data_IF_255248713755
#
_entry.id   IF_255248713755
#
_cell.length_a   1.000
_cell.length_b   1.000
_cell.length_c   1.000
_cell.angle_alpha   90.00
_cell.angle_beta   90.00
_cell.angle_gamma   90.00
#
_symmetry.space_group_name_H-M   'P 1'
#
loop_
_entity.id
_entity.type
_entity.pdbx_description
1 polymer ?
#
# COMPACT_ATOMS: atom_id res chain seq x y z
N UNK A 1 13.49 -12.03 -12.84
CA UNK A 1 12.57 -11.47 -13.13
C UNK A 1 12.75 -10.13 -11.94
N UNK A 2 12.36 -8.79 -12.63
CA UNK A 2 12.43 -7.99 -11.27
C UNK A 2 10.76 -7.66 -10.35
N UNK A 3 10.97 -6.77 -9.33
CA UNK A 3 9.65 -6.77 -8.87
C UNK A 3 9.66 -5.00 -8.10
N UNK A 4 9.25 -3.91 -8.48
CA UNK A 4 8.93 -3.27 -8.14
C UNK A 4 8.34 -2.56 -7.46
N UNK A 5 8.62 -1.34 -6.22
CA UNK A 5 7.63 -1.03 -5.44
C UNK A 5 6.89 0.30 -6.31
N UNK A 6 5.57 0.25 -5.56
CA UNK A 6 4.40 1.38 -6.13
C UNK A 6 3.76 1.55 -4.77
N UNK A 7 3.45 2.68 -5.23
CA UNK A 7 2.48 3.75 -3.83
C UNK A 7 1.35 4.75 -5.43
N UNK A 8 -0.07 4.29 -5.11
CA UNK A 8 -0.75 5.04 -6.06
C UNK A 8 -2.02 5.70 -5.04
N UNK A 9 -2.63 6.75 -5.50
CA UNK A 9 -3.91 7.78 -4.97
C UNK A 9 -4.95 7.46 -5.37
N UNK A 10 -5.96 6.50 -4.90
CA UNK A 10 -7.41 6.90 -5.87
C UNK A 10 -8.48 7.72 -4.79
N UNK A 11 -9.72 7.77 -5.65
CA UNK A 11 -10.30 8.78 -5.05
C UNK A 11 -12.04 8.23 -5.49
N UNK A 12 -12.78 8.21 -4.52
CA UNK A 12 -14.02 7.35 -5.07
C UNK A 12 -14.47 7.36 -3.46
N UNK A 13 -16.04 7.01 -3.78
CA UNK A 13 -17.36 6.79 -2.05
C UNK A 13 -16.48 5.48 -1.78
N UNK A 14 -16.30 4.29 -2.72
CA UNK A 14 -15.72 3.41 -2.40
C UNK A 14 -14.75 2.95 -2.48
N UNK A 15 -13.60 2.24 -1.74
CA UNK A 15 -12.86 1.32 -2.66
C UNK A 15 -12.29 0.84 -3.94
N UNK A 16 -13.26 0.17 -4.42
CA UNK A 16 -13.41 0.13 -5.87
C UNK A 16 -13.11 0.94 -6.54
N UNK A 17 -14.20 1.75 -6.92
CA UNK A 17 -14.32 3.28 -7.39
C UNK A 17 -12.26 3.86 -7.24
N UNK A 18 -12.31 3.94 -6.31
CA UNK A 18 -10.43 4.27 -6.04
C UNK A 18 -9.73 3.87 -6.94
N UNK A 19 -9.67 2.30 -6.37
CA UNK A 19 -8.63 1.23 -6.97
C UNK A 19 -8.93 1.43 -8.54
N UNK A 20 -10.15 1.21 -9.29
CA UNK A 20 -10.16 1.47 -10.92
C UNK A 20 -9.51 2.74 -11.16
N UNK A 21 -9.83 4.17 -10.73
CA UNK A 21 -9.08 5.45 -11.09
C UNK A 21 -7.83 5.06 -11.32
N UNK A 22 -7.17 4.41 -9.87
CA UNK A 22 -5.96 4.53 -9.79
C UNK A 22 -5.00 3.39 -10.73
N UNK A 23 -5.75 2.31 -11.35
CA UNK A 23 -5.18 1.46 -11.82
C UNK A 23 -5.49 2.18 -13.60
N UNK A 24 -6.22 2.69 -13.37
CA UNK A 24 -6.47 3.65 -15.28
C UNK A 24 -5.31 4.62 -15.08
N UNK A 25 -4.99 5.52 -14.36
CA UNK A 25 -3.78 5.79 -13.90
C UNK A 25 -2.48 5.74 -14.25
N UNK A 26 -2.18 4.51 -13.46
CA UNK A 26 -1.08 3.83 -13.62
C UNK A 26 -1.04 3.33 -15.25
N UNK A 27 -2.04 2.78 -15.87
CA UNK A 27 -2.19 2.55 -17.19
C UNK A 27 -1.54 3.73 -18.37
N UNK A 28 -2.38 4.84 -17.88
CA UNK A 28 -1.75 5.92 -19.06
C UNK A 28 -0.42 5.98 -18.48
N UNK A 29 0.31 6.08 -17.59
CA UNK A 29 1.77 6.07 -17.24
C UNK A 29 2.49 5.51 -17.02
N UNK A 30 2.14 4.19 -17.22
CA UNK A 30 3.56 2.73 -18.00
C UNK A 30 2.75 1.93 -18.88
N UNK A 31 1.19 2.51 -19.71
CA UNK A 31 0.97 1.38 -20.54
C UNK A 31 0.76 -0.21 -19.87
N UNK A 32 -0.11 -0.74 -21.02
CA UNK A 32 -0.50 -1.91 -20.50
C UNK A 32 1.08 -2.79 -21.41
N UNK A 33 1.78 -2.98 -20.36
CA UNK A 33 2.93 -3.94 -21.08
C UNK A 33 2.90 -5.54 -20.37
N UNK A 34 2.11 -6.28 -20.83
CA UNK A 34 1.68 -7.78 -20.74
C UNK A 34 2.18 -7.92 -19.49
N UNK A 35 1.09 -7.63 -18.18
CA UNK A 35 1.20 -7.65 -16.65
C UNK A 35 2.40 -7.24 -16.16
N UNK A 36 3.30 -6.48 -16.86
CA UNK A 36 4.97 -6.14 -16.00
C UNK A 36 5.23 -4.99 -16.59
N UNK A 37 4.32 -3.99 -15.52
CA UNK A 37 4.68 -3.08 -15.44
C UNK A 37 5.36 -2.26 -14.20
N UNK A 38 5.63 -3.37 -12.87
CA UNK A 38 5.78 -2.66 -11.96
C UNK A 38 4.87 -1.58 -11.07
N UNK A 39 3.58 -1.32 -11.76
CA UNK A 39 2.79 -0.79 -11.19
C UNK A 39 1.66 -1.16 -10.69
N UNK A 40 0.21 -1.01 -10.01
CA UNK A 40 -1.15 -0.89 -9.54
C UNK A 40 -1.44 -1.92 -10.71
N UNK A 41 -1.48 -0.98 -12.06
CA UNK A 41 -2.03 -1.91 -13.25
C UNK A 41 -1.43 -3.66 -13.37
N UNK A 42 -0.75 -3.80 -13.07
CA UNK A 42 0.03 -5.14 -13.03
C UNK A 42 -0.68 -5.50 -11.96
N UNK A 43 -1.89 -5.41 -11.24
CA UNK A 43 -2.19 -5.96 -10.07
C UNK A 43 -3.70 -6.19 -10.77
N UNK A 44 -4.31 -7.02 -10.18
CA UNK A 44 -5.61 -7.59 -10.79
C UNK A 44 -7.07 -8.18 -9.36
N UNK A 45 -6.43 -7.61 -8.09
CA UNK A 45 -6.93 -7.06 -6.91
C UNK A 45 -6.36 -6.47 -5.48
N UNK A 46 -7.23 -6.08 -4.93
CA UNK A 46 -6.49 -5.37 -3.44
C UNK A 46 -6.75 -6.27 -2.33
N UNK A 47 -6.58 -6.21 -0.94
CA UNK A 47 -6.95 -6.44 -0.03
C UNK A 47 -7.28 -5.15 0.70
N UNK A 48 -7.82 -5.08 1.32
CA UNK A 48 -7.97 -3.95 2.47
C UNK A 48 -7.20 -3.76 4.11
N UNK A 49 -6.86 -3.19 3.78
CA UNK A 49 -5.57 -2.92 5.26
C UNK A 49 -6.85 -1.96 6.71
N UNK A 50 -7.26 -3.19 7.42
CA UNK A 50 -7.86 -2.97 8.70
C UNK A 50 -7.28 -2.00 9.71
N UNK A 51 -6.88 -0.41 9.13
CA UNK A 51 -5.91 0.38 10.42
C UNK A 51 -6.69 0.52 11.70
N UNK A 52 -5.73 -0.13 12.95
CA UNK A 52 -6.39 -0.01 14.14
C UNK A 52 -7.22 1.62 14.38
N UNK A 53 -8.12 1.12 15.52
CA UNK A 53 -8.32 2.81 15.74
C UNK A 53 -7.90 3.39 17.08
N UNK A 54 -7.22 5.00 16.29
CA UNK A 54 -6.61 5.65 17.13
C UNK A 54 -5.31 5.34 16.60
N UNK A 55 -4.62 4.76 15.24
CA UNK A 55 -3.70 4.46 14.97
C UNK A 55 -3.43 4.94 13.26
N UNK A 56 -2.86 6.23 13.12
CA UNK A 56 -2.78 7.13 11.85
C UNK A 56 -2.08 5.93 11.07
N UNK A 57 -3.10 5.99 9.73
CA UNK A 57 -3.01 5.32 8.53
C UNK A 57 -1.60 5.37 7.86
N UNK A 58 -1.10 6.30 7.49
CA UNK A 58 -0.09 6.32 6.83
C UNK A 58 1.46 5.76 8.01
N UNK A 59 1.31 5.71 9.04
CA UNK A 59 2.43 5.94 10.34
C UNK A 59 1.89 3.74 9.99
N UNK A 60 0.48 3.09 10.29
CA UNK A 60 0.60 1.76 9.75
C UNK A 60 1.32 1.32 9.22
N UNK A 61 1.27 2.06 7.26
CA UNK A 61 1.93 1.47 6.15
C UNK A 61 3.33 1.33 6.23
N UNK A 62 4.01 2.65 7.26
CA UNK A 62 5.13 2.57 6.78
C UNK A 62 5.73 1.38 8.51
N UNK A 63 4.65 1.07 8.77
CA UNK A 63 5.61 -0.26 9.65
C UNK A 63 5.08 -1.93 9.01
N UNK A 64 4.22 -1.35 7.65
CA UNK A 64 4.04 -3.10 7.02
C UNK A 64 5.22 -2.68 6.20
N UNK A 65 6.06 -1.71 5.30
CA UNK A 65 7.10 -1.63 5.09
C UNK A 65 8.37 -2.08 5.85
N UNK A 66 8.44 -1.67 7.23
CA UNK A 66 9.23 -2.19 7.64
C UNK A 66 9.26 -3.56 7.87
N UNK A 67 7.72 -4.19 8.41
CA UNK A 67 8.14 -5.50 8.57
C UNK A 67 8.01 -6.53 6.81
N UNK A 68 8.08 -6.32 5.58
CA UNK A 68 8.10 -6.28 4.50
C UNK A 68 9.63 -6.32 4.57
N UNK A 69 10.71 -5.66 5.16
CA UNK A 69 12.56 -5.83 5.27
C UNK A 69 12.42 -7.08 5.88
N UNK A 70 11.86 -7.04 7.29
CA UNK A 70 11.97 -8.40 8.09
C UNK A 70 11.96 -9.55 7.43
N UNK A 71 11.17 -9.56 6.43
CA UNK A 71 10.64 -10.91 5.10
C UNK A 71 12.26 -11.26 4.51
N UNK A 72 12.69 -10.54 4.40
CA UNK A 72 13.99 -10.91 3.33
C UNK A 72 15.19 -11.13 4.00
N UNK A 73 15.30 -10.42 5.66
CA UNK A 73 16.37 -10.82 6.21
C UNK A 73 16.62 -12.04 6.48
N UNK A 74 18.20 -12.95 6.70
CA UNK A 74 18.16 -14.79 6.88
C UNK A 74 18.53 -14.47 8.16
N UNK A 75 18.85 -13.74 9.45
CA UNK A 75 19.48 -13.43 10.21
C UNK A 75 18.11 -13.39 11.40
N UNK A 76 18.44 -14.33 12.29
CA UNK A 76 16.75 -14.23 13.50
C UNK A 76 17.30 -13.25 14.42
N UNK A 77 18.49 -12.37 14.47
CA UNK A 77 18.69 -11.80 15.43
C UNK A 77 18.02 -9.86 14.54
N UNK A 78 18.59 -10.03 13.66
CA UNK A 78 18.09 -9.11 13.12
C UNK A 78 16.93 -8.28 12.22
N UNK A 79 15.80 -9.46 12.13
CA UNK A 79 14.70 -9.82 12.12
C UNK A 79 13.89 -9.31 13.26
N UNK A 80 14.49 -9.52 14.85
CA UNK A 80 13.89 -9.37 15.98
C UNK A 80 14.03 -7.66 16.27
N UNK A 81 15.08 -7.14 15.89
CA UNK A 81 15.56 -5.69 15.61
C UNK A 81 14.51 -4.99 15.01
N UNK A 82 13.95 -5.38 13.59
CA UNK A 82 13.14 -4.55 12.55
C UNK A 82 11.84 -4.57 13.39
N UNK A 83 11.36 -6.06 13.71
CA UNK A 83 10.00 -6.02 14.24
C UNK A 83 9.73 -5.10 15.35
N UNK A 84 10.84 -4.87 16.78
CA UNK A 84 11.18 -4.39 17.47
C UNK A 84 10.39 -2.63 16.88
N UNK A 85 10.34 -2.07 15.85
CA UNK A 85 10.22 -0.79 15.66
C UNK A 85 8.65 -0.77 15.55
N UNK A 86 7.81 -2.16 15.69
CA UNK A 86 6.61 -2.15 15.58
C UNK A 86 6.18 -2.79 17.16
N UNK A 87 4.57 -2.08 17.16
CA UNK A 87 4.42 -2.02 18.61
C UNK A 87 3.97 -4.08 18.59
N UNK A 88 4.15 -4.40 19.62
CA UNK A 88 4.05 -6.21 19.49
C UNK A 88 2.38 -6.51 19.14
N UNK A 89 1.82 -5.93 19.77
CA UNK A 89 0.38 -5.99 19.49
C UNK A 89 -0.24 -5.62 18.14
N UNK A 90 0.20 -4.92 17.10
CA UNK A 90 0.08 -4.71 15.98
C UNK A 90 0.88 -5.99 15.14
N UNK A 91 2.01 -6.70 15.62
CA UNK A 91 3.00 -7.06 14.76
C UNK A 91 2.67 -8.49 13.87
N UNK A 92 1.31 -8.49 14.34
CA UNK A 92 0.93 -10.18 13.76
C UNK A 92 0.07 -9.72 12.67
N UNK A 93 -0.69 -8.62 12.63
CA UNK A 93 -1.59 -8.35 11.44
C UNK A 93 -0.45 -7.49 10.65
N UNK A 94 0.60 -7.00 11.01
CA UNK A 94 1.27 -5.60 10.29
C UNK A 94 2.02 -7.24 9.23
N UNK A 95 2.69 -8.16 9.62
CA UNK A 95 3.25 -9.39 9.46
C UNK A 95 2.27 -10.02 8.56
N UNK A 96 1.31 -9.85 8.39
CA UNK A 96 0.47 -10.97 7.64
C UNK A 96 0.08 -9.58 6.23
N UNK A 97 0.30 -8.38 5.98
CA UNK A 97 -0.08 -7.65 5.70
C UNK A 97 1.24 -7.18 4.85
N UNK A 98 2.50 -7.46 5.64
CA UNK A 98 3.66 -7.52 4.97
C UNK A 98 3.92 -8.15 4.01
N UNK A 99 3.33 -9.69 3.95
CA UNK A 99 3.49 -10.87 3.36
C UNK A 99 2.30 -10.50 1.54
N UNK A 100 1.18 -10.01 2.07
CA UNK A 100 0.60 -9.44 0.65
C UNK A 100 1.73 -8.30 -0.15
N UNK A 101 2.17 -7.43 0.95
CA UNK A 101 2.76 -6.33 0.29
C UNK A 101 4.00 -6.79 -0.70
N UNK A 102 4.66 -7.80 -0.17
CA UNK A 102 5.85 -8.38 -1.26
C UNK A 102 5.28 -9.36 -2.55
N UNK A 103 4.10 -9.69 -1.99
CA UNK A 103 3.60 -10.55 -2.99
C UNK A 103 3.47 -9.76 -4.17
N UNK A 104 4.53 -9.79 -5.20
CA UNK A 104 4.10 -9.51 -6.75
C UNK A 104 3.25 -9.67 -7.45
N UNK A 105 2.75 -10.81 -7.79
CA UNK A 105 1.87 -11.38 -8.59
C UNK A 105 0.22 -11.41 -7.65
N UNK A 106 0.14 -11.19 -6.26
CA UNK A 106 -0.55 -11.03 -5.45
C UNK A 106 -1.48 -9.69 -5.80
N UNK A 107 -2.49 -9.38 -4.20
CA UNK A 107 -3.20 -8.45 -4.46
C UNK A 107 -2.59 -7.21 -4.30
N UNK A 108 -2.87 -5.75 -4.33
CA UNK A 108 -2.28 -4.51 -3.72
C UNK A 108 -2.90 -4.79 -2.38
N UNK A 109 -2.43 -4.03 -1.30
CA UNK A 109 -3.07 -3.24 -0.03
C UNK A 109 -3.62 -1.73 -0.34
N UNK A 110 -4.70 -1.98 0.05
CA UNK A 110 -5.72 -0.53 -0.19
C UNK A 110 -6.29 -0.50 1.39
N UNK A 111 -5.58 0.95 1.60
CA UNK A 111 -5.89 1.75 2.63
C UNK A 111 -6.99 3.17 2.54
N UNK A 112 -8.03 3.32 3.58
CA UNK A 112 -8.72 4.51 3.62
C UNK A 112 -7.93 5.50 4.00
N UNK A 113 -7.44 6.33 3.58
CA UNK A 113 -7.02 7.69 5.05
C UNK A 113 -8.64 8.77 5.14
N UNK A 114 -8.55 8.97 6.21
CA UNK A 114 -9.89 9.22 7.26
C UNK A 114 -9.40 10.60 8.14
N UNK A 115 -10.37 11.59 8.04
CA UNK A 115 -10.04 12.72 9.03
C UNK A 115 -9.37 13.54 8.64
N UNK A 116 -8.45 14.42 9.40
CA UNK A 116 -7.46 15.53 9.17
C UNK A 116 -6.69 14.99 8.19
N UNK A 117 -6.27 13.47 8.64
CA UNK A 117 -5.42 12.83 7.18
C UNK A 117 -5.57 13.52 5.83
N UNK A 118 -6.84 12.84 5.96
CA UNK A 118 -7.37 12.88 4.55
C UNK A 118 -7.42 14.57 3.96
N UNK A 119 -7.28 15.24 4.77
CA UNK A 119 -6.93 16.47 4.19
C UNK A 119 -5.49 17.26 4.17
N UNK A 120 -5.04 16.75 5.18
CA UNK A 120 -3.41 16.74 4.90
C UNK A 120 -2.72 16.30 3.87
N UNK A 121 -3.34 15.20 3.70
CA UNK A 121 -2.72 14.68 2.40
C UNK A 121 -3.18 15.21 1.32
N UNK A 122 -3.79 15.53 0.80
CA UNK A 122 -4.63 15.97 -0.05
C UNK A 122 -3.97 17.01 -0.91
N UNK A 123 -3.45 18.11 0.92
CA UNK A 123 -3.21 19.59 0.63
C UNK A 123 -1.52 19.44 -0.04
N UNK A 124 -0.80 18.36 0.44
CA UNK A 124 0.91 17.95 0.54
C UNK A 124 1.06 17.38 -1.25
N UNK A 125 0.16 16.52 -1.80
CA UNK A 125 0.29 16.03 -3.25
C UNK A 125 -0.78 16.42 -4.08
N UNK A 126 -1.00 18.10 -4.22
CA UNK A 126 -1.59 18.63 -4.57
C UNK A 126 -2.86 18.24 -5.36
N UNK A 127 -3.87 17.63 -4.65
CA UNK A 127 -5.25 17.01 -5.00
C UNK A 127 -6.16 18.08 -4.28
N UNK A 128 -5.97 18.80 -3.97
CA UNK A 128 -7.08 19.93 -3.93
C UNK A 128 -8.45 19.87 -5.25
N UNK A 129 -9.23 19.70 -5.13
CA UNK A 129 -10.51 19.71 -5.86
C UNK A 129 -11.01 18.57 -6.06
N UNK A 130 -10.01 17.31 -6.04
CA UNK A 130 -10.62 15.91 -6.29
C UNK A 130 -11.97 15.44 -5.11
N UNK A 131 -12.82 14.99 -5.64
CA UNK A 131 -13.79 14.42 -4.44
C UNK A 131 -13.68 13.40 -4.03
N UNK A 132 -14.51 12.79 -2.92
CA UNK A 132 -14.50 11.41 -2.54
C UNK A 132 -13.52 11.35 -1.19
N UNK A 133 -13.64 9.74 -0.63
CA UNK A 133 -12.28 9.62 -0.09
C UNK A 133 -11.39 9.20 -0.49
N UNK A 134 -10.15 9.17 0.05
CA UNK A 134 -9.07 9.03 -0.16
C UNK A 134 -8.44 7.67 0.16
N UNK A 135 -7.91 7.31 -0.68
CA UNK A 135 -7.47 5.64 -0.77
C UNK A 135 -5.91 5.53 -1.15
N UNK A 136 -5.03 5.06 -0.46
CA UNK A 136 -3.89 4.43 -0.78
C UNK A 136 -3.97 2.79 -1.48
N UNK A 137 -2.96 2.22 -2.30
CA UNK A 137 -2.42 1.94 -2.95
C UNK A 137 -1.74 1.47 -3.05
N UNK A 138 -0.92 0.13 -2.12
CA UNK A 138 0.69 0.12 -2.23
C UNK A 138 1.14 -1.17 -2.21
N UNK A 139 2.29 -1.76 -2.75
CA UNK A 139 2.56 -3.02 -2.67
C UNK A 139 4.21 -3.44 -3.80
N UNK A 140 4.46 -4.36 -3.85
CA UNK A 140 5.31 -4.50 -5.20
C UNK A 140 4.77 -5.47 -5.83
N UNK A 141 5.26 -5.09 -7.67
CA UNK A 141 4.78 -5.23 -8.82
C UNK A 141 6.13 -5.97 -9.50
N UNK A 142 5.57 -6.95 -10.44
CA UNK A 142 6.50 -7.66 -11.11
C UNK A 142 6.88 -6.66 -12.99
N UNK A 143 8.00 -6.78 -12.59
CA UNK A 143 8.59 -5.57 -13.84
C UNK A 143 9.84 -6.73 -14.83
#
# INVERSE_FOLDING_TARGET
MGASHFERHGFGKTIKEAFIMAEEEATDEFGHQDGYSGDLNSKHAWEEVLVPKGVNPLKYLRWIEIAADSLYEEKERAKKRILKKIPAHHQSMVLKYAKTYRDKYGKALGVKIKGKEATKYRAQNRLKGKRGDVFLFFGTASC
#
